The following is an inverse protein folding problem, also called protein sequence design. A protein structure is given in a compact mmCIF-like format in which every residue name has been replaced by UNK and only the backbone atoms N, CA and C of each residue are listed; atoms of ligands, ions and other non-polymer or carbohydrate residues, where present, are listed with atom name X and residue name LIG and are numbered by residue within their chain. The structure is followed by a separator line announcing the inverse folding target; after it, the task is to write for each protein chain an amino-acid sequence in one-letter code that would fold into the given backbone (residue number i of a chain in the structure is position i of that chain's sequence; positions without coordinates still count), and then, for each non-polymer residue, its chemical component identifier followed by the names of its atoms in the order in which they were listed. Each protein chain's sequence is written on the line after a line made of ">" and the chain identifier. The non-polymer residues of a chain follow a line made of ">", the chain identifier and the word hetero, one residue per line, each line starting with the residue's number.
data_IF_929021503669
#
_entry.id   IF_929021503669
#
_cell.length_a   1.000
_cell.length_b   1.000
_cell.length_c   1.000
_cell.angle_alpha   90.00
_cell.angle_beta   90.00
_cell.angle_gamma   90.00
#
_symmetry.space_group_name_H-M   'P 1'
#
loop_
_entity.id
_entity.type
_entity.pdbx_description
1 polymer ?
#
# COMPACT_ATOMS: atom_id res chain seq x y z
N UNK A 1 16.73 20.24 9.72
CA UNK A 1 15.41 20.11 9.02
C UNK A 1 14.71 21.26 10.64
N UNK A 2 13.78 22.48 10.11
CA UNK A 2 13.38 22.56 11.01
C UNK A 2 12.10 21.63 11.60
N UNK A 3 11.29 21.73 12.60
CA UNK A 3 10.30 21.04 13.25
C UNK A 3 8.92 21.73 12.73
N UNK A 4 8.70 21.69 11.66
CA UNK A 4 7.14 21.76 11.18
C UNK A 4 6.30 20.45 11.76
N UNK A 5 5.16 21.32 12.15
CA UNK A 5 4.13 20.19 12.28
C UNK A 5 3.65 19.21 11.78
N UNK A 6 3.86 19.31 10.19
CA UNK A 6 4.06 18.28 9.11
C UNK A 6 5.26 16.68 9.24
N UNK A 7 6.33 17.40 9.81
CA UNK A 7 7.38 16.93 10.16
C UNK A 7 7.35 15.76 11.66
N UNK A 8 6.90 16.87 12.33
CA UNK A 8 6.71 16.37 13.42
C UNK A 8 5.36 15.11 13.49
N UNK A 9 4.00 15.19 12.79
CA UNK A 9 3.25 14.54 12.43
C UNK A 9 3.67 13.34 11.70
N UNK A 10 4.93 13.31 10.75
CA UNK A 10 5.17 12.36 9.68
C UNK A 10 6.11 11.26 10.69
N UNK A 11 6.87 12.34 12.11
CA UNK A 11 7.74 11.54 12.61
C UNK A 11 6.86 10.33 13.96
N UNK A 12 5.83 10.93 14.19
CA UNK A 12 4.68 10.54 14.91
C UNK A 12 3.77 9.26 14.48
N UNK A 13 3.67 9.40 12.95
CA UNK A 13 3.04 8.20 12.07
C UNK A 13 4.05 7.40 12.34
N UNK A 14 4.91 7.67 12.14
CA UNK A 14 6.54 6.82 11.59
C UNK A 14 6.80 5.42 13.07
N UNK A 15 6.79 5.93 14.31
CA UNK A 15 6.78 5.57 15.05
C UNK A 15 5.19 4.31 15.73
N UNK A 16 4.36 5.06 15.69
CA UNK A 16 3.33 3.87 15.34
C UNK A 16 2.97 2.94 14.43
N UNK A 17 3.66 3.50 12.97
CA UNK A 17 3.46 2.32 11.93
C UNK A 17 3.90 1.14 12.68
N UNK A 18 5.66 1.42 13.08
CA UNK A 18 7.41 0.86 13.45
C UNK A 18 5.89 -0.35 14.82
N UNK A 19 5.62 0.63 15.83
CA UNK A 19 4.31 -0.34 16.81
C UNK A 19 3.96 -1.23 15.79
N UNK A 20 3.16 -1.24 15.44
CA UNK A 20 2.00 -2.38 14.36
C UNK A 20 2.81 -3.30 13.54
N UNK A 21 4.04 -2.72 13.13
CA UNK A 21 4.65 -3.80 12.32
C UNK A 21 5.49 -4.85 13.30
N UNK A 22 5.51 -4.24 14.40
CA UNK A 22 6.20 -4.87 15.42
C UNK A 22 4.73 -5.95 16.16
N UNK A 23 3.99 -5.55 16.36
CA UNK A 23 3.03 -6.12 17.20
C UNK A 23 1.87 -7.44 15.95
N UNK A 24 2.17 -7.03 14.88
CA UNK A 24 2.12 -8.00 13.77
C UNK A 24 2.79 -9.17 13.71
N UNK A 25 4.42 -8.71 13.86
CA UNK A 25 5.68 -9.65 14.06
C UNK A 25 5.25 -10.81 15.09
N UNK A 26 4.87 -10.40 16.58
CA UNK A 26 4.77 -11.00 17.37
C UNK A 26 3.28 -12.02 17.17
N UNK A 27 2.58 -11.70 16.67
CA UNK A 27 1.06 -12.62 16.27
C UNK A 27 1.86 -13.51 15.35
N UNK A 28 2.52 -12.68 14.39
CA UNK A 28 2.99 -14.19 13.47
C UNK A 28 3.83 -15.42 14.10
N UNK A 29 5.01 -14.63 14.86
CA UNK A 29 5.76 -15.58 15.82
C UNK A 29 4.94 -16.74 16.59
N UNK A 30 3.82 -15.92 17.70
CA UNK A 30 2.54 -16.71 18.25
C UNK A 30 2.31 -17.98 17.20
N UNK A 31 1.56 -17.44 15.94
CA UNK A 31 1.16 -18.77 15.35
C UNK A 31 2.31 -19.98 14.56
N UNK A 32 3.28 -19.38 14.44
CA UNK A 32 4.65 -20.20 14.20
C UNK A 32 5.00 -20.91 15.63
N UNK A 33 4.77 -20.56 16.34
CA UNK A 33 4.90 -21.62 17.92
C UNK A 33 3.84 -22.38 18.07
N UNK A 34 2.33 -22.00 18.07
CA UNK A 34 1.32 -22.92 18.02
C UNK A 34 1.05 -23.81 16.70
N UNK A 35 1.87 -23.54 15.82
CA UNK A 35 2.00 -24.78 14.58
C UNK A 35 3.23 -25.80 14.78
N UNK A 36 4.16 -25.06 15.88
CA UNK A 36 5.26 -26.34 16.21
C UNK A 36 4.96 -27.13 17.03
N UNK A 37 3.73 -26.41 18.10
CA UNK A 37 3.46 -27.35 19.01
C UNK A 37 2.63 -27.91 18.20
N UNK A 38 1.83 -27.84 17.32
CA UNK A 38 0.47 -29.11 17.26
C UNK A 38 1.02 -29.89 16.29
N UNK A 39 2.60 -30.07 16.21
CA UNK A 39 2.94 -30.93 15.33
C UNK A 39 3.75 -31.86 16.53
N UNK A 40 4.09 -31.75 17.46
CA UNK A 40 4.12 -32.43 18.50
C UNK A 40 3.93 -32.89 19.67
N UNK A 41 2.20 -32.51 19.24
CA UNK A 41 0.99 -32.77 20.46
C UNK A 41 0.93 -34.39 19.71
N UNK A 42 0.16 -35.00 20.57
CA UNK A 42 -0.18 -36.29 20.18
C UNK A 42 -1.92 -36.24 20.76
N UNK A 43 -2.11 -34.59 20.35
CA UNK A 43 -3.78 -34.09 20.74
C UNK A 43 -4.73 -35.07 19.59
N UNK A 44 -6.30 -34.94 20.38
CA UNK A 44 -6.97 -35.88 18.87
C UNK A 44 -7.49 -34.66 17.75
N UNK A 45 -8.69 -34.88 17.06
CA UNK A 45 -8.53 -34.01 15.95
C UNK A 45 -9.10 -32.89 16.39
N UNK A 46 -9.80 -32.37 17.73
CA UNK A 46 -10.38 -31.22 18.03
C UNK A 46 -9.24 -30.28 18.71
N UNK A 47 -7.89 -30.90 18.67
CA UNK A 47 -7.09 -30.29 19.10
C UNK A 47 -6.24 -29.13 18.12
N UNK A 48 -6.57 -30.25 17.02
CA UNK A 48 -5.59 -29.93 15.84
C UNK A 48 -6.99 -28.55 15.05
N UNK A 49 -7.91 -28.87 15.44
CA UNK A 49 -9.29 -28.21 15.03
C UNK A 49 -8.84 -26.79 15.63
N UNK A 50 -8.86 -26.60 17.04
CA UNK A 50 -8.14 -25.76 17.61
C UNK A 50 -6.99 -25.12 17.51
N UNK A 51 -6.01 -25.32 17.33
CA UNK A 51 -4.54 -24.57 17.17
C UNK A 51 -4.72 -24.24 15.35
N UNK A 52 -5.06 -24.61 14.85
CA UNK A 52 -5.36 -23.94 13.52
C UNK A 52 -6.74 -23.31 13.48
N UNK A 53 -7.22 -22.82 14.20
CA UNK A 53 -8.62 -21.78 14.21
C UNK A 53 -7.67 -21.09 14.99
N UNK A 54 -7.05 -20.82 15.80
CA UNK A 54 -6.08 -19.75 16.85
C UNK A 54 -5.45 -19.04 15.82
N UNK A 55 -4.32 -20.33 15.09
CA UNK A 55 -2.90 -20.11 13.92
C UNK A 55 -3.83 -19.01 13.03
N UNK A 56 -5.07 -19.17 12.16
CA UNK A 56 -6.06 -18.28 11.28
C UNK A 56 -6.34 -16.75 12.59
N UNK A 57 -6.58 -17.11 13.42
CA UNK A 57 -6.90 -15.88 14.32
C UNK A 57 -5.77 -14.91 14.11
N UNK A 58 -4.31 -15.07 14.68
CA UNK A 58 -3.18 -14.25 14.60
C UNK A 58 -3.16 -14.08 13.46
N UNK A 59 -2.83 -14.52 12.32
CA UNK A 59 -2.67 -14.08 10.84
C UNK A 59 -3.47 -13.27 10.68
N UNK A 60 -5.59 -13.24 11.10
CA UNK A 60 -5.92 -12.10 10.53
C UNK A 60 -5.66 -10.82 11.27
N UNK A 61 -5.00 -10.97 12.77
CA UNK A 61 -4.84 -10.01 13.51
C UNK A 61 -3.29 -8.99 12.99
N UNK A 62 -3.06 -9.89 12.65
CA UNK A 62 -1.55 -9.31 12.13
C UNK A 62 -1.92 -8.84 10.43
N UNK A 63 -2.82 -9.58 9.85
CA UNK A 63 -3.16 -8.48 8.78
C UNK A 63 -3.92 -7.36 8.47
N UNK A 64 -4.25 -7.41 9.75
CA UNK A 64 -5.35 -6.11 10.13
C UNK A 64 -4.05 -5.32 10.21
N UNK A 65 -3.59 -5.25 11.27
CA UNK A 65 -2.54 -4.17 12.32
C UNK A 65 -1.46 -3.44 10.89
N UNK A 66 -1.26 -4.61 9.76
CA UNK A 66 -0.59 -3.77 8.74
C UNK A 66 -1.21 -3.44 7.37
N UNK A 67 -2.63 -3.52 7.59
CA UNK A 67 -3.21 -3.42 6.34
C UNK A 67 -3.51 -1.94 5.39
N UNK A 68 -2.61 -1.39 6.06
CA UNK A 68 -2.68 -0.02 5.32
C UNK A 68 -1.25 0.56 5.44
N UNK A 69 -0.32 0.00 5.53
CA UNK A 69 1.56 0.55 6.29
C UNK A 69 1.98 1.01 5.05
N UNK A 70 2.12 0.38 3.76
CA UNK A 70 2.63 0.82 3.13
C UNK A 70 2.17 1.76 2.27
N UNK A 71 0.25 2.17 2.48
CA UNK A 71 0.18 3.66 1.93
C UNK A 71 0.46 4.54 2.96
N UNK A 72 0.32 4.38 4.51
CA UNK A 72 0.88 5.12 5.48
C UNK A 72 2.26 5.62 4.91
N UNK A 73 3.19 4.63 4.98
CA UNK A 73 4.44 5.22 4.57
C UNK A 73 4.89 6.16 3.64
N UNK A 74 4.04 5.46 2.14
CA UNK A 74 3.93 6.81 1.18
C UNK A 74 3.35 8.12 1.55
N UNK A 75 2.26 8.44 2.32
CA UNK A 75 1.74 9.13 2.42
C UNK A 75 2.52 10.10 3.03
N UNK A 76 3.45 9.57 4.26
CA UNK A 76 4.34 9.78 5.38
C UNK A 76 5.26 10.40 5.11
N UNK A 77 6.21 9.55 3.77
CA UNK A 77 7.26 9.94 2.67
C UNK A 77 6.52 11.39 1.77
N UNK A 78 5.52 11.33 1.72
CA UNK A 78 5.51 12.51 0.53
C UNK A 78 5.24 13.68 1.59
N UNK A 79 4.63 13.74 2.90
CA UNK A 79 4.68 15.07 3.79
C UNK A 79 6.10 15.44 3.77
N UNK A 80 6.90 14.13 4.05
CA UNK A 80 8.33 14.97 4.63
C UNK A 80 9.06 15.46 3.26
N UNK A 81 8.93 14.75 1.99
CA UNK A 81 9.61 15.63 0.70
C UNK A 81 8.78 16.49 0.15
N UNK A 82 7.85 16.87 0.84
CA UNK A 82 7.24 18.08 0.16
C UNK A 82 7.88 19.05 1.23
N UNK A 83 7.65 18.73 2.45
CA UNK A 83 8.03 19.62 3.69
C UNK A 83 10.07 19.90 3.49
N UNK A 84 10.99 19.04 3.37
CA UNK A 84 12.19 18.92 2.63
C UNK A 84 12.52 19.96 1.09
N UNK A 85 11.70 19.74 0.51
CA UNK A 85 11.48 20.58 -1.21
C UNK A 85 11.41 22.12 -0.34
N UNK A 86 10.19 22.34 0.10
CA UNK A 86 9.72 23.16 1.11
C UNK A 86 11.54 24.33 1.43
N UNK A 87 11.60 23.59 2.26
CA UNK A 87 13.04 23.83 3.16
C UNK A 87 14.11 24.10 2.33
N UNK A 88 14.47 23.68 1.11
CA UNK A 88 15.57 23.96 -0.13
C UNK A 88 16.60 22.88 0.57
N UNK A 89 16.29 21.95 1.57
CA UNK A 89 16.58 20.80 1.46
C UNK A 89 17.26 19.52 0.95
N UNK A 90 16.00 19.68 0.39
CA UNK A 90 16.03 18.19 -0.76
C UNK A 90 16.85 18.33 -1.67
N UNK A 91 18.03 17.03 -2.02
CA UNK A 91 18.66 17.11 -3.45
C UNK A 91 17.98 17.61 -4.57
N UNK A 92 18.35 18.00 -5.55
CA UNK A 92 17.53 18.62 -6.95
C UNK A 92 17.77 17.01 -7.57
N UNK A 93 17.20 15.92 -7.17
CA UNK A 93 16.72 15.32 -8.44
C UNK A 93 16.19 15.55 -9.67
N UNK A 94 16.70 14.98 -10.47
CA UNK A 94 16.22 15.15 -11.08
C UNK A 94 14.93 13.87 -11.62
N UNK A 95 13.92 14.35 -11.58
CA UNK A 95 13.13 13.23 -12.29
C UNK A 95 13.39 12.36 -13.56
N UNK A 96 12.88 11.06 -13.50
CA UNK A 96 13.71 10.16 -14.44
C UNK A 96 12.62 10.27 -15.68
N UNK A 97 12.75 10.70 -16.54
CA UNK A 97 11.87 10.63 -18.09
C UNK A 97 10.74 9.46 -17.53
N UNK A 98 9.82 9.27 -17.15
CA UNK A 98 9.14 8.25 -16.94
C UNK A 98 7.04 9.23 -17.41
N UNK A 99 6.38 8.10 -17.84
CA UNK A 99 5.19 8.43 -18.63
C UNK A 99 4.23 9.01 -16.97
N UNK A 100 3.35 9.47 -16.91
CA UNK A 100 2.19 9.41 -16.06
C UNK A 100 1.79 8.14 -15.21
N UNK A 101 1.53 7.08 -16.40
CA UNK A 101 1.41 5.54 -15.74
C UNK A 101 2.90 5.00 -15.44
N UNK A 102 3.87 5.34 -15.51
CA UNK A 102 5.01 4.86 -14.73
C UNK A 102 4.85 5.32 -13.34
N UNK A 103 4.28 6.78 -13.28
CA UNK A 103 4.80 7.27 -11.85
C UNK A 103 3.85 6.40 -11.04
N UNK A 104 2.26 6.45 -11.60
CA UNK A 104 1.55 6.20 -10.60
C UNK A 104 1.80 4.22 -10.49
N UNK A 105 2.62 3.73 -11.48
CA UNK A 105 2.56 2.32 -10.96
C UNK A 105 3.67 2.25 -9.94
N UNK A 106 4.87 3.15 -9.99
CA UNK A 106 5.59 3.04 -9.15
C UNK A 106 4.88 3.95 -7.79
N UNK A 107 3.97 4.41 -7.72
CA UNK A 107 3.29 4.76 -6.39
C UNK A 107 2.46 3.40 -5.96
N UNK A 108 2.07 3.11 -6.92
CA UNK A 108 0.97 1.76 -6.75
C UNK A 108 2.19 1.03 -6.25
N UNK A 109 3.10 0.32 -6.70
CA UNK A 109 4.43 -0.56 -6.21
C UNK A 109 4.95 0.08 -4.90
N UNK A 110 4.74 1.18 -4.61
CA UNK A 110 5.62 1.82 -2.95
C UNK A 110 4.68 1.33 -2.13
N UNK A 111 3.06 1.55 -2.44
CA UNK A 111 2.05 1.43 -1.39
C UNK A 111 1.74 -0.08 -1.69
N UNK A 112 2.24 -0.73 -1.58
CA UNK A 112 2.01 -2.96 -2.03
C UNK A 112 0.50 -3.07 -2.60
N UNK A 113 0.00 -2.23 -3.21
CA UNK A 113 -1.15 -2.35 -4.15
C UNK A 113 -0.58 -3.38 -5.47
N UNK A 114 0.44 -3.91 -5.74
CA UNK A 114 0.72 -4.73 -7.06
C UNK A 114 1.19 -6.04 -6.25
N UNK A 115 0.78 -6.66 -7.24
CA UNK A 115 1.43 -8.41 -6.87
C UNK A 115 1.28 -9.13 -8.40
N UNK A 116 2.00 -10.21 -8.46
CA UNK A 116 2.23 -11.01 -9.58
C UNK A 116 1.87 -12.16 -9.73
N UNK A 117 0.74 -12.61 -10.26
CA UNK A 117 0.17 -14.14 -9.98
C UNK A 117 0.95 -14.62 -11.08
N UNK A 118 2.15 -15.34 -10.53
CA UNK A 118 3.28 -16.46 -11.14
C UNK A 118 2.90 -17.34 -12.22
N UNK A 119 1.29 -18.23 -11.95
CA UNK A 119 0.85 -18.73 -13.21
C UNK A 119 -0.04 -18.16 -14.27
N UNK A 120 0.07 -16.93 -14.04
CA UNK A 120 -1.47 -16.54 -15.26
C UNK A 120 -0.43 -15.27 -15.96
N UNK A 121 1.42 -15.04 -15.79
CA UNK A 121 1.50 -13.57 -16.50
C UNK A 121 0.91 -12.32 -15.68
N UNK A 122 -0.44 -12.38 -15.18
CA UNK A 122 -1.48 -11.75 -14.87
C UNK A 122 -0.99 -10.48 -13.50
N UNK A 123 -0.71 -9.41 -13.85
CA UNK A 123 -0.60 -8.33 -12.77
C UNK A 123 -1.79 -8.72 -12.17
N UNK A 124 -2.27 -8.67 -10.68
CA UNK A 124 -3.20 -8.41 -9.63
C UNK A 124 -2.98 -7.10 -9.51
N UNK A 125 -3.98 -6.59 -8.91
CA UNK A 125 -4.41 -5.42 -8.14
C UNK A 125 -4.47 -5.74 -6.69
N UNK A 126 -3.38 -5.32 -5.74
CA UNK A 126 -4.17 -5.77 -4.06
C UNK A 126 -4.62 -4.47 -3.57
N UNK A 127 -6.09 -4.82 -3.40
CA UNK A 127 -7.04 -3.34 -3.14
C UNK A 127 -6.36 -1.83 -3.52
N UNK A 128 -7.39 -1.41 -4.40
CA UNK A 128 -7.38 0.03 -5.03
C UNK A 128 -8.00 -0.17 -6.44
N UNK A 129 -8.04 0.98 -6.87
CA UNK A 129 -9.36 1.31 -8.18
C UNK A 129 -7.67 1.60 -9.46
N UNK A 130 -6.18 1.66 -9.28
CA UNK A 130 -5.43 2.09 -10.01
C UNK A 130 -5.06 0.79 -10.86
N UNK A 131 -5.36 1.05 -12.33
CA UNK A 131 -5.27 -0.58 -13.52
C UNK A 131 -3.81 0.15 -13.51
N UNK A 132 -2.62 -0.86 -13.24
CA UNK A 132 -1.61 -1.19 -13.48
C UNK A 132 -1.24 -2.45 -14.82
N UNK A 133 -0.94 -2.35 -16.08
CA UNK A 133 -0.36 -3.27 -16.70
C UNK A 133 0.70 -4.06 -16.40
N UNK A 134 1.05 -5.37 -17.07
CA UNK A 134 2.30 -5.92 -16.91
C UNK A 134 3.24 -5.39 -17.55
N UNK A 135 2.85 -4.77 -19.12
CA UNK A 135 3.71 -3.85 -19.59
C UNK A 135 4.63 -2.96 -19.14
N UNK A 136 3.62 -1.99 -18.20
CA UNK A 136 4.34 -0.89 -17.61
C UNK A 136 5.59 -1.51 -16.36
N UNK A 137 4.43 -2.53 -15.56
CA UNK A 137 6.20 -3.32 -14.95
C UNK A 137 7.24 -3.92 -15.18
N UNK A 138 6.64 -4.54 -16.86
CA UNK A 138 8.29 -5.22 -17.46
C UNK A 138 8.99 -3.53 -17.65
N UNK A 139 8.57 -2.57 -17.70
CA UNK A 139 9.09 -1.21 -18.75
C UNK A 139 9.51 -0.86 -17.34
N UNK A 140 9.40 -0.78 -16.35
CA UNK A 140 10.09 -0.25 -14.98
C UNK A 140 11.48 -1.19 -14.77
N UNK A 141 11.01 -2.69 -14.66
CA UNK A 141 11.97 -3.65 -14.41
C UNK A 141 13.15 -3.66 -15.47
N UNK A 142 12.88 -3.22 -16.49
CA UNK A 142 13.70 -2.96 -17.69
C UNK A 142 14.61 -1.91 -17.29
N UNK A 143 14.36 -0.68 -16.59
CA UNK A 143 14.89 0.39 -16.19
C UNK A 143 15.63 0.29 -14.67
N UNK A 144 15.64 -0.70 -14.17
CA UNK A 144 16.31 -1.16 -12.75
C UNK A 144 15.70 -0.71 -11.86
N UNK A 145 14.10 0.00 -11.79
CA UNK A 145 13.06 0.50 -11.01
C UNK A 145 12.80 -0.12 -9.83
N UNK A 146 12.37 -1.17 -10.39
CA UNK A 146 11.38 -2.65 -9.69
C UNK A 146 11.83 -3.49 -9.53
N UNK A 147 11.97 -4.81 -8.95
CA UNK A 147 12.74 -5.94 -8.92
C UNK A 147 11.69 -6.93 -8.51
N UNK A 148 11.08 -8.10 -8.63
CA UNK A 148 10.49 -8.96 -7.83
C UNK A 148 11.22 -9.77 -6.93
N UNK A 149 10.34 -10.60 -5.90
CA UNK A 149 10.97 -11.16 -5.15
C UNK A 149 10.15 -12.13 -5.15
N UNK A 150 10.76 -13.27 -5.60
CA UNK A 150 10.21 -14.55 -5.50
C UNK A 150 9.31 -15.31 -4.15
N UNK A 151 8.30 -15.74 -4.17
CA UNK A 151 7.45 -16.10 -3.21
C UNK A 151 8.00 -17.12 -2.99
N UNK A 152 8.31 -18.14 -2.01
CA UNK A 152 8.70 -19.27 -2.00
C UNK A 152 7.55 -20.23 -1.64
N UNK A 153 5.80 -19.47 -1.36
CA UNK A 153 4.85 -20.27 -1.49
C UNK A 153 4.25 -20.27 -3.04
N UNK A 154 4.62 -21.50 -3.97
CA UNK A 154 3.92 -21.85 -5.10
C UNK A 154 3.10 -20.90 -5.09
N UNK A 155 2.05 -20.62 -4.47
CA UNK A 155 0.66 -20.48 -4.67
C UNK A 155 0.34 -18.78 -4.57
N UNK A 156 1.42 -18.36 -4.22
CA UNK A 156 1.09 -16.92 -3.80
C UNK A 156 1.37 -15.81 -4.85
N UNK A 157 1.04 -14.76 -5.07
CA UNK A 157 1.65 -13.86 -6.23
C UNK A 157 2.87 -13.22 -5.57
N UNK A 158 3.99 -12.84 -6.87
CA UNK A 158 4.97 -12.47 -6.17
C UNK A 158 4.78 -11.04 -6.01
N UNK A 159 5.48 -10.21 -5.39
CA UNK A 159 5.89 -9.31 -5.09
C UNK A 159 7.07 -7.85 -5.40
N UNK A 160 6.17 -7.05 -6.11
CA UNK A 160 7.16 -6.20 -6.64
C UNK A 160 7.49 -4.98 -5.61
N UNK A 161 9.22 -4.69 -5.62
CA UNK A 161 9.48 -3.86 -5.09
C UNK A 161 10.49 -3.02 -5.56
N UNK A 162 10.27 -0.98 -4.96
CA UNK A 162 11.30 -0.57 -5.43
C UNK A 162 12.43 -0.93 -5.26
N UNK A 163 13.14 -0.56 -6.02
CA UNK A 163 14.90 -0.66 -5.93
C UNK A 163 15.34 0.81 -5.32
N UNK A 164 16.93 0.71 -5.04
CA UNK A 164 17.25 2.03 -4.75
C UNK A 164 16.96 3.34 -5.55
N UNK A 165 17.00 3.12 -6.98
CA UNK A 165 16.72 3.66 -7.95
C UNK A 165 15.45 4.07 -8.29
N UNK A 166 14.27 3.05 -7.72
CA UNK A 166 13.03 3.14 -8.02
C UNK A 166 12.45 4.15 -7.00
N UNK A 167 13.43 3.88 -5.15
CA UNK A 167 12.97 4.92 -4.43
C UNK A 167 12.77 6.24 -4.71
N UNK A 168 14.35 6.36 -5.16
CA UNK A 168 14.90 8.01 -5.93
C UNK A 168 13.89 8.37 -6.86
N UNK A 169 13.50 7.84 -7.75
CA UNK A 169 12.53 8.12 -8.96
C UNK A 169 11.34 8.47 -8.18
N UNK A 170 10.47 7.73 -6.94
CA UNK A 170 9.89 8.33 -6.91
C UNK A 170 9.57 9.14 -6.24
N UNK A 171 10.94 9.49 -5.19
CA UNK A 171 10.80 10.73 -4.43
C UNK A 171 11.08 11.98 -4.56
N UNK A 172 11.58 11.92 -6.11
CA UNK A 172 11.10 13.28 -7.54
C UNK A 172 10.02 13.53 -7.44
N UNK A 173 9.16 12.63 -7.91
CA UNK A 173 8.02 12.80 -7.95
C UNK A 173 6.90 13.42 -6.80
N UNK A 174 7.31 12.69 -5.34
CA UNK A 174 6.33 13.01 -4.22
C UNK A 174 6.61 14.67 -4.18
N UNK A 175 7.68 15.33 -4.58
CA UNK A 175 7.60 16.33 -4.22
C UNK A 175 7.28 17.63 -4.95
N UNK A 176 6.56 16.91 -5.69
CA UNK A 176 5.72 17.70 -6.90
C UNK A 176 4.21 18.07 -6.10
N UNK A 177 3.65 18.85 -6.44
CA UNK A 177 2.40 18.94 -6.11
C UNK A 177 1.33 17.96 -6.53
N UNK A 178 0.29 17.52 -6.39
CA UNK A 178 -0.78 16.63 -6.75
C UNK A 178 -1.74 17.98 -7.30
N UNK A 179 -1.29 17.79 -8.83
CA UNK A 179 -3.00 18.87 -9.76
C UNK A 179 -4.29 17.66 -8.78
N UNK A 180 -4.75 18.65 -7.90
CA UNK A 180 -5.88 18.40 -7.25
C UNK A 180 -6.85 17.60 -8.06
N UNK A 181 -6.80 16.10 -7.81
CA UNK A 181 -7.85 15.30 -8.30
C UNK A 181 -8.70 16.02 -8.10
N UNK A 182 -9.55 15.92 -9.35
CA UNK A 182 -11.21 16.82 -9.41
C UNK A 182 -12.15 15.63 -8.44
N UNK A 183 -12.50 16.82 -7.62
CA UNK A 183 -13.41 15.97 -6.19
C UNK A 183 -14.50 15.41 -6.99
N UNK A 184 -15.01 14.27 -7.12
CA UNK A 184 -16.14 13.97 -7.27
C UNK A 184 -17.45 14.82 -6.93
N UNK A 185 -18.10 14.86 -7.59
CA UNK A 185 -19.09 16.07 -7.61
C UNK A 185 -20.02 15.38 -6.34
N UNK A 186 -20.06 16.86 -5.60
CA UNK A 186 -20.96 17.14 -4.74
C UNK A 186 -22.75 16.48 -4.99
N UNK A 187 -23.21 15.60 -4.02
CA UNK A 187 -24.68 15.29 -4.24
C UNK A 187 -25.41 16.93 -4.23
N UNK A 188 -25.78 17.45 -5.76
CA UNK A 188 -26.81 17.90 -5.40
C UNK A 188 -28.05 17.46 -4.29
N UNK A 189 -28.50 18.44 -3.22
CA UNK A 189 -29.97 18.29 -3.42
C UNK A 189 -31.01 18.51 -4.14
N UNK A 190 -31.57 17.09 -3.86
CA UNK A 190 -33.02 17.48 -5.09
C UNK A 190 -33.67 18.39 -4.21
N UNK A 191 -33.85 19.74 -5.16
CA UNK A 191 -35.25 20.37 -4.64
C UNK A 191 -36.31 19.59 -5.20
N UNK A 192 -37.35 19.76 -3.90
CA UNK A 192 -38.62 19.10 -3.98
C UNK A 192 -39.34 19.45 -5.05
N UNK A 193 -40.22 18.64 -6.05
CA UNK A 193 -40.99 18.62 -6.89
C UNK A 193 -42.49 19.79 -6.38
N UNK A 194 -42.34 20.75 -6.73
CA UNK A 194 -43.80 21.46 -6.90
C UNK A 194 -44.49 21.28 -7.90
N UNK A 195 -45.95 20.36 -7.55
CA UNK A 195 -46.83 19.98 -8.25
C UNK A 195 -47.37 21.44 -8.89
N UNK A 196 -47.04 21.95 -10.11
CA UNK A 196 -48.17 22.84 -10.23
C UNK A 196 -49.74 22.45 -11.52
N UNK A 197 -50.48 22.07 -11.04
CA UNK A 197 -51.63 21.49 -12.10
C UNK A 197 -51.93 22.56 -12.47
N UNK A 198 -51.92 22.93 -14.10
CA UNK A 198 -52.25 23.95 -14.86
C UNK A 198 -54.20 23.53 -15.81
N UNK A 199 -54.98 24.52 -15.61
CA UNK A 199 -55.90 24.21 -15.35
C UNK A 199 -56.69 23.74 -16.91
N UNK A 200 -57.95 23.30 -16.93
CA UNK A 200 -59.10 23.11 -18.04
C UNK A 200 -60.55 23.29 -17.74
N UNK A 201 -61.31 24.25 -18.45
CA UNK A 201 -62.84 24.63 -18.22
C UNK A 201 -64.07 25.13 -17.38
#
# INVERSE_FOLDING_TARGET
>A
MRHSPEVKAAMERAVQLSALAVLAADHLLDAADILRDAQHASGGPEAVRQHRLEVGRRITLAARLTSLGNEDCVATARLVAVELHRQQLAPRLRPPALSPTQHAALEAVASGRVTLARHLDKTRLGRGDVRVNISTIRSLEGRGLVHREPCALVLHDERVHLTRDGRRALAAVLTRPRSAALTAARPAARPAATTIAVPAH
#
